data_IF_236860005256
#
_entry.id   IF_236860005256
#
_cell.length_a   1.000
_cell.length_b   1.000
_cell.length_c   1.000
_cell.angle_alpha   90.00
_cell.angle_beta   90.00
_cell.angle_gamma   90.00
#
_symmetry.space_group_name_H-M   'P 1'
#
loop_
_entity.id
_entity.type
_entity.pdbx_description
1 polymer ?
#
# COMPACT_ATOMS: atom_id res chain seq x y z
N UNK A 1 5.22 -20.23 -6.04
CA UNK A 1 4.46 -20.05 -6.67
C UNK A 1 5.42 -18.91 -7.88
N UNK A 2 4.85 -18.89 -8.82
CA UNK A 2 6.05 -18.03 -9.84
C UNK A 2 6.12 -16.75 -9.50
N UNK A 3 7.08 -15.83 -9.50
CA UNK A 3 7.23 -14.80 -8.78
C UNK A 3 6.05 -13.58 -9.88
N UNK A 4 5.82 -13.85 -10.82
CA UNK A 4 4.75 -12.89 -11.46
C UNK A 4 3.26 -13.42 -11.19
N UNK A 5 2.78 -14.76 -10.76
CA UNK A 5 1.49 -14.87 -10.32
C UNK A 5 1.70 -14.29 -8.67
N UNK A 6 2.26 -14.31 -8.02
CA UNK A 6 2.46 -13.72 -6.69
C UNK A 6 2.31 -12.11 -6.60
N UNK A 7 2.85 -11.22 -7.50
CA UNK A 7 3.17 -10.07 -7.99
C UNK A 7 1.32 -9.28 -8.34
N UNK A 8 0.92 -9.97 -8.89
CA UNK A 8 -0.08 -10.03 -9.85
C UNK A 8 -1.28 -10.11 -8.75
N UNK A 9 -1.26 -11.32 -7.76
CA UNK A 9 -2.33 -11.67 -6.99
C UNK A 9 -2.12 -10.83 -5.92
N UNK A 10 -0.86 -9.89 -4.92
CA UNK A 10 -0.77 -8.93 -4.44
C UNK A 10 -1.73 -7.67 -4.83
N UNK A 11 -1.44 -7.42 -6.19
CA UNK A 11 -2.15 -6.06 -6.55
C UNK A 11 -3.66 -6.30 -6.91
N UNK A 12 -4.09 -7.66 -6.99
CA UNK A 12 -5.75 -7.92 -7.16
C UNK A 12 -6.49 -7.90 -5.44
N UNK A 13 -5.25 -8.24 -4.62
CA UNK A 13 -5.74 -8.25 -2.86
C UNK A 13 -5.84 -7.17 -2.62
N UNK A 14 -4.44 -5.68 -3.23
CA UNK A 14 -4.77 -4.44 -2.68
C UNK A 14 -6.09 -4.02 -2.98
N UNK A 15 -6.41 -4.29 -4.31
CA UNK A 15 -7.52 -3.75 -4.98
C UNK A 15 -8.84 -4.05 -4.17
N UNK A 16 -9.33 -5.19 -4.18
CA UNK A 16 -10.11 -5.95 -3.84
C UNK A 16 -10.12 -5.58 -1.75
N UNK A 17 -9.16 -5.59 -1.42
CA UNK A 17 -9.04 -5.46 0.33
C UNK A 17 -9.71 -3.78 0.40
N UNK A 18 -8.91 -2.76 -0.37
CA UNK A 18 -9.03 -1.34 -0.61
C UNK A 18 -10.39 -0.98 -0.36
N UNK A 19 -11.32 -1.12 -1.43
CA UNK A 19 -12.57 -1.44 -1.99
C UNK A 19 -13.40 -1.88 -0.86
N UNK A 20 -13.47 -3.11 0.29
CA UNK A 20 -14.08 -3.79 0.74
C UNK A 20 -13.69 -2.79 2.33
N UNK A 21 -12.26 -2.20 2.79
CA UNK A 21 -12.34 -1.22 4.03
C UNK A 21 -13.26 -0.52 3.44
N UNK A 22 -13.30 0.07 2.36
CA UNK A 22 -13.66 1.79 2.47
C UNK A 22 -15.17 1.45 2.59
N UNK A 23 -15.91 0.63 1.85
CA UNK A 23 -17.40 0.35 1.66
C UNK A 23 -18.06 -0.20 3.50
N UNK A 24 -17.09 -1.00 3.88
CA UNK A 24 -17.52 -1.29 5.74
C UNK A 24 -17.08 -0.30 6.44
N UNK A 25 -16.48 0.44 5.96
CA UNK A 25 -16.08 1.95 6.79
C UNK A 25 -17.35 2.26 6.61
N UNK A 26 -17.73 2.66 5.13
CA UNK A 26 -18.78 3.30 5.05
C UNK A 26 -20.32 2.55 6.25
N UNK A 27 -20.35 1.54 5.37
CA UNK A 27 -21.75 0.70 6.61
C UNK A 27 -21.57 0.83 8.02
N UNK A 28 -20.01 0.51 8.62
CA UNK A 28 -20.41 1.05 10.10
C UNK A 28 -20.63 2.38 10.21
N UNK A 29 -20.52 3.83 9.64
CA UNK A 29 -21.29 4.64 9.69
C UNK A 29 -22.25 4.78 9.40
N UNK A 30 -23.12 3.86 8.76
CA UNK A 30 -24.14 4.11 8.41
C UNK A 30 -24.79 3.01 9.80
N UNK A 31 -24.93 2.90 10.54
CA UNK A 31 -25.42 2.32 11.51
C UNK A 31 -25.95 3.01 12.53
N UNK A 32 -26.94 2.66 13.29
CA UNK A 32 -27.76 3.77 14.34
C UNK A 32 -27.23 2.58 15.43
N UNK A 33 -26.84 3.47 16.24
CA UNK A 33 -27.21 2.55 17.90
C UNK A 33 -27.12 3.49 18.77
N UNK A 34 -27.68 2.66 20.42
CA UNK A 34 -27.85 3.77 21.31
C UNK A 34 -26.40 3.97 22.18
N UNK A 35 -26.58 4.93 23.05
CA UNK A 35 -25.88 5.14 23.70
C UNK A 35 -25.91 5.13 24.97
N UNK A 36 -25.45 5.51 26.60
CA UNK A 36 -25.53 5.21 27.67
C UNK A 36 -26.99 5.98 28.36
N UNK A 37 -27.21 7.49 26.91
CA UNK A 37 -28.30 7.56 27.72
C UNK A 37 -29.30 7.25 26.91
N UNK A 38 -29.18 5.95 26.21
CA UNK A 38 -30.48 5.46 25.28
C UNK A 38 -30.75 6.82 23.92
N UNK A 39 -30.07 7.28 23.83
CA UNK A 39 -29.97 8.87 22.29
C UNK A 39 -29.07 7.60 21.50
N UNK A 40 -30.38 7.35 20.08
CA UNK A 40 -29.88 6.56 19.11
C UNK A 40 -29.07 7.78 18.16
N UNK A 41 -28.16 7.50 17.75
CA UNK A 41 -27.13 7.99 17.10
C UNK A 41 -26.51 6.78 16.10
N UNK A 42 -25.73 8.00 14.84
CA UNK A 42 -25.26 6.90 14.09
C UNK A 42 -24.00 6.64 14.57
N UNK A 43 -22.98 5.76 13.53
CA UNK A 43 -21.63 5.04 14.43
C UNK A 43 -20.28 5.77 13.95
N UNK A 44 -20.84 7.64 14.06
CA UNK A 44 -19.85 8.53 13.57
C UNK A 44 -18.60 8.57 14.14
N UNK A 45 -17.45 7.83 14.64
CA UNK A 45 -16.33 7.86 15.29
C UNK A 45 -15.27 7.59 14.46
N UNK A 46 -14.83 8.82 13.69
CA UNK A 46 -13.96 8.98 12.73
C UNK A 46 -12.41 8.58 13.79
N UNK A 47 -11.60 9.11 14.36
CA UNK A 47 -10.78 8.94 15.60
C UNK A 47 -10.88 7.02 15.76
N UNK A 48 -11.99 6.88 16.80
CA UNK A 48 -12.04 5.39 16.55
C UNK A 48 -11.71 4.13 15.71
N UNK A 49 -12.35 5.42 14.51
CA UNK A 49 -12.21 3.99 13.59
C UNK A 49 -10.71 3.88 13.01
N UNK A 50 -9.60 5.28 13.09
CA UNK A 50 -8.26 5.58 12.82
C UNK A 50 -7.75 4.10 13.66
N UNK A 51 -8.70 4.36 15.32
CA UNK A 51 -7.79 3.23 16.02
C UNK A 51 -7.86 1.72 15.64
N UNK A 52 -8.98 1.75 15.36
CA UNK A 52 -9.46 0.18 14.51
C UNK A 52 -8.35 -0.67 13.58
N UNK A 53 -8.43 0.79 12.74
CA UNK A 53 -6.97 0.64 11.35
C UNK A 53 -5.61 0.04 12.22
N UNK A 54 -5.50 1.08 12.88
CA UNK A 54 -3.63 0.51 13.24
C UNK A 54 -3.60 -0.46 14.42
N UNK A 55 -4.71 -0.85 14.85
CA UNK A 55 -5.03 -2.25 15.61
C UNK A 55 -4.81 -3.20 14.67
N UNK A 56 -5.83 -3.19 13.62
CA UNK A 56 -5.79 -4.70 12.48
C UNK A 56 -4.22 -4.33 12.18
N UNK A 57 -3.34 -3.17 12.06
CA UNK A 57 -2.21 -3.22 11.33
C UNK A 57 -1.28 -3.87 12.43
N UNK A 58 -1.60 -3.66 13.87
CA UNK A 58 -0.27 -4.47 14.66
C UNK A 58 -0.69 -5.64 14.47
N UNK A 59 -2.03 -6.56 14.16
CA UNK A 59 -2.01 -7.95 14.15
C UNK A 59 -0.73 -8.38 12.98
N UNK A 60 -0.45 -7.65 11.75
CA UNK A 60 0.85 -7.86 10.80
C UNK A 60 1.91 -8.41 11.68
N UNK A 61 1.97 -8.03 13.35
CA UNK A 61 3.31 -8.50 13.65
C UNK A 61 3.25 -9.80 14.13
N UNK A 62 1.53 -9.82 14.70
CA UNK A 62 1.11 -11.02 14.97
C UNK A 62 1.56 -12.03 14.02
N UNK A 63 1.04 -12.19 13.13
CA UNK A 63 1.23 -13.10 11.66
C UNK A 63 3.04 -13.05 11.72
N UNK A 64 3.68 -12.03 11.20
CA UNK A 64 4.90 -12.13 11.28
C UNK A 64 5.72 -12.93 12.71
N UNK A 65 5.33 -12.97 13.86
CA UNK A 65 5.91 -13.44 15.00
C UNK A 65 5.27 -15.28 15.01
N UNK A 66 3.99 -15.86 14.11
CA UNK A 66 3.83 -16.93 13.83
C UNK A 66 4.45 -17.76 13.04
N UNK A 67 4.18 -16.83 11.36
CA UNK A 67 5.31 -17.94 10.63
C UNK A 67 6.83 -17.58 11.06
N UNK A 68 7.77 -16.58 11.77
CA UNK A 68 8.88 -17.01 12.34
C UNK A 68 8.85 -18.22 13.49
N UNK A 69 8.02 -18.02 14.46
CA UNK A 69 8.07 -19.00 15.04
C UNK A 69 8.01 -20.63 14.57
N UNK A 70 6.97 -20.66 13.43
CA UNK A 70 6.32 -21.92 12.84
C UNK A 70 7.76 -22.61 11.93
N UNK A 71 8.93 -21.66 11.35
CA UNK A 71 10.06 -21.61 10.87
C UNK A 71 10.88 -22.20 11.57
N UNK A 72 11.38 -21.96 12.75
CA UNK A 72 11.76 -22.41 13.91
C UNK A 72 11.90 -23.73 14.69
N UNK A 73 10.47 -23.96 14.53
CA UNK A 73 10.25 -25.60 15.18
C UNK A 73 10.24 -26.45 13.86
N UNK A 74 10.37 -25.96 12.27
CA UNK A 74 10.89 -26.74 11.03
C UNK A 74 12.08 -26.88 10.82
N UNK A 75 13.18 -26.23 12.14
CA UNK A 75 14.60 -26.12 11.66
C UNK A 75 15.04 -25.38 10.00
N UNK A 76 13.74 -24.13 9.73
CA UNK A 76 14.54 -23.63 8.65
C UNK A 76 14.99 -22.49 8.73
N UNK A 77 15.61 -22.37 7.84
CA UNK A 77 16.80 -21.02 8.54
C UNK A 77 16.31 -19.53 8.21
N UNK A 78 15.93 -18.48 8.45
CA UNK A 78 15.37 -17.41 8.73
C UNK A 78 16.26 -16.31 7.81
N UNK A 79 15.61 -16.37 6.93
CA UNK A 79 15.79 -15.03 5.39
C UNK A 79 16.00 -13.41 5.77
N UNK A 80 16.89 -12.95 6.09
CA UNK A 80 16.94 -11.12 5.97
C UNK A 80 15.98 -11.06 4.71
N UNK A 81 15.19 -9.87 4.80
CA UNK A 81 14.32 -9.23 3.70
C UNK A 81 13.07 -9.94 3.59
N UNK A 82 12.99 -11.19 4.51
CA UNK A 82 11.44 -11.99 4.27
C UNK A 82 10.82 -12.01 5.59
N UNK A 83 11.98 -12.19 6.65
CA UNK A 83 11.69 -13.24 7.91
C UNK A 83 11.73 -11.96 8.81
N UNK A 84 13.13 -11.27 8.85
CA UNK A 84 13.82 -9.95 9.36
C UNK A 84 13.99 -8.90 8.59
N UNK A 85 14.26 -7.84 9.32
CA UNK A 85 15.11 -6.42 8.64
C UNK A 85 16.02 -6.42 8.95
N UNK A 86 17.05 -5.72 8.12
CA UNK A 86 18.13 -5.37 8.84
C UNK A 86 18.60 -3.97 8.94
N UNK A 87 19.23 -4.27 9.97
CA UNK A 87 19.85 -3.11 10.90
C UNK A 87 19.29 -2.06 10.99
N UNK A 88 17.71 -2.08 11.68
CA UNK A 88 17.00 -0.56 12.08
C UNK A 88 16.17 -1.15 13.13
N UNK A 89 16.61 0.06 13.85
CA UNK A 89 15.37 -0.16 15.20
C UNK A 89 14.04 0.44 14.84
N UNK A 90 13.07 -0.61 15.72
CA UNK A 90 11.87 -0.34 15.48
C UNK A 90 11.90 1.38 15.63
N UNK A 91 12.32 1.22 16.73
CA UNK A 91 12.21 3.26 16.58
C UNK A 91 11.49 4.23 15.68
N UNK A 92 12.19 3.95 14.52
CA UNK A 92 12.22 5.00 13.55
C UNK A 92 10.75 4.42 12.75
N UNK A 93 10.10 3.61 13.24
CA UNK A 93 8.66 3.46 12.67
C UNK A 93 7.78 4.26 13.02
N UNK A 94 8.19 5.16 14.32
CA UNK A 94 7.36 5.81 14.63
C UNK A 94 7.06 7.20 13.63
N UNK A 95 8.02 7.46 12.78
CA UNK A 95 7.91 8.53 12.11
C UNK A 95 6.96 8.22 10.73
N UNK A 96 6.45 7.32 9.88
CA UNK A 96 5.53 7.12 9.22
C UNK A 96 4.28 6.86 10.03
N UNK A 97 4.08 6.48 11.28
CA UNK A 97 2.87 6.38 12.08
C UNK A 97 2.16 7.42 12.61
N UNK A 98 3.20 8.65 12.45
CA UNK A 98 2.96 10.15 13.02
C UNK A 98 2.65 10.59 11.44
N UNK A 99 2.45 10.08 10.49
CA UNK A 99 2.64 11.08 9.13
C UNK A 99 1.07 10.29 8.70
N UNK A 100 1.11 8.75 9.42
CA UNK A 100 -0.47 8.43 8.70
C UNK A 100 -1.05 8.83 9.93
N UNK A 101 -1.01 8.58 11.27
CA UNK A 101 -1.75 9.37 12.08
C UNK A 101 -2.30 10.76 11.55
N UNK A 102 -1.71 11.47 10.99
CA UNK A 102 -1.69 12.79 10.63
C UNK A 102 -2.52 12.88 9.70
N UNK A 103 -2.00 12.25 8.58
CA UNK A 103 -2.86 12.17 7.67
C UNK A 103 -4.06 12.07 7.32
N UNK A 104 -4.57 10.72 7.65
CA UNK A 104 -5.68 9.99 8.20
C UNK A 104 -6.74 11.04 9.08
N UNK A 105 -6.48 11.63 9.97
CA UNK A 105 -6.77 12.64 10.68
C UNK A 105 -7.57 14.12 10.56
N UNK A 106 -6.60 14.58 9.18
CA UNK A 106 -6.78 15.20 8.60
C UNK A 106 -7.50 15.09 7.54
N UNK A 107 -7.87 13.82 6.58
CA UNK A 107 -8.59 13.70 6.06
C UNK A 107 -9.81 13.24 6.20
N UNK A 108 -10.24 12.74 7.65
CA UNK A 108 -11.76 12.21 8.10
C UNK A 108 -12.09 13.53 8.55
N UNK A 109 -11.33 14.67 9.72
CA UNK A 109 -11.96 15.99 9.62
C UNK A 109 -12.66 16.79 7.83
N UNK A 110 -11.80 16.76 6.95
CA UNK A 110 -12.05 17.06 5.89
C UNK A 110 -13.69 16.66 5.23
N UNK A 111 -13.68 15.02 5.31
CA UNK A 111 -14.68 14.21 5.28
C UNK A 111 -15.83 14.62 5.49
N UNK A 112 -15.76 15.64 7.04
CA UNK A 112 -17.11 15.87 7.47
C UNK A 112 -17.23 17.70 6.83
N UNK A 113 -16.69 18.25 6.25
CA UNK A 113 -16.54 19.30 5.78
C UNK A 113 -16.75 19.64 4.19
N UNK A 114 -16.81 18.55 3.24
CA UNK A 114 -16.94 17.94 2.08
C UNK A 114 -17.61 16.84 1.81
N UNK A 115 -18.64 16.72 0.52
CA UNK A 115 -19.04 15.54 0.29
C UNK A 115 -17.81 14.58 -0.18
N UNK A 116 -18.73 12.75 0.10
CA UNK A 116 -17.75 11.78 0.06
C UNK A 116 -17.39 11.58 -1.41
N UNK A 117 -17.65 12.06 -2.53
CA UNK A 117 -17.66 11.89 -3.90
C UNK A 117 -16.12 12.76 -4.09
N UNK A 118 -16.19 14.16 -3.66
CA UNK A 118 -15.43 14.67 -3.86
C UNK A 118 -13.51 14.66 -3.18
N UNK A 119 -14.19 14.45 -1.79
CA UNK A 119 -13.23 13.57 -0.94
C UNK A 119 -12.20 12.76 -1.90
N UNK A 120 -13.05 11.68 -1.94
CA UNK A 120 -12.46 10.22 -2.58
C UNK A 120 -11.61 10.90 -4.24
N UNK A 121 -12.46 11.97 -4.99
CA UNK A 121 -11.58 12.40 -6.04
C UNK A 121 -9.95 13.03 -5.83
N UNK A 122 -10.81 13.93 -4.82
CA UNK A 122 -9.30 15.23 -3.98
C UNK A 122 -8.16 13.61 -3.86
N UNK A 123 -8.65 12.52 -2.75
CA UNK A 123 -7.30 11.98 -2.78
C UNK A 123 -6.71 11.49 -3.51
N UNK A 124 -7.03 11.64 -5.36
CA UNK A 124 -5.96 11.27 -6.28
C UNK A 124 -5.12 12.35 -6.24
N UNK A 125 -5.23 13.37 -5.80
CA UNK A 125 -3.53 14.30 -6.00
C UNK A 125 -2.36 13.76 -5.09
N UNK A 126 -2.92 12.77 -4.35
CA UNK A 126 -1.48 11.72 -4.12
C UNK A 126 -0.38 11.76 -4.92
N UNK A 127 -0.76 11.30 -6.13
CA UNK A 127 0.38 11.02 -7.21
C UNK A 127 0.44 12.10 -7.51
N UNK A 128 0.58 13.23 -7.09
CA UNK A 128 1.26 14.96 -7.80
C UNK A 128 2.17 14.51 -6.49
N UNK A 129 1.98 14.78 -5.81
CA UNK A 129 3.36 14.77 -4.27
C UNK A 129 4.19 13.70 -4.10
N UNK A 130 3.54 12.65 -4.59
CA UNK A 130 4.38 11.53 -5.08
C UNK A 130 5.35 11.80 -5.99
N UNK A 131 4.73 12.19 -7.06
CA UNK A 131 5.72 12.85 -8.04
C UNK A 131 7.10 13.87 -7.36
N UNK A 132 6.82 14.44 -6.75
CA UNK A 132 7.82 15.62 -6.52
C UNK A 132 8.56 14.61 -5.45
N UNK A 133 8.08 13.94 -4.55
CA UNK A 133 8.81 13.57 -3.82
C UNK A 133 9.80 12.46 -4.19
N UNK A 134 9.59 11.90 -4.79
CA UNK A 134 10.42 10.68 -5.47
C UNK A 134 11.20 11.69 -6.47
N UNK A 135 11.46 12.74 -7.14
CA UNK A 135 12.46 13.38 -7.69
C UNK A 135 13.59 13.58 -6.56
N UNK A 136 13.13 13.94 -5.35
CA UNK A 136 14.09 14.65 -4.63
C UNK A 136 14.96 13.79 -3.57
N UNK A 137 13.66 12.33 -3.12
CA UNK A 137 14.51 11.46 -2.56
C UNK A 137 14.99 10.28 -3.04
N UNK A 138 14.27 10.17 -4.28
CA UNK A 138 14.42 8.53 -4.99
C UNK A 138 15.03 8.56 -6.08
N UNK A 139 15.72 10.14 -6.28
CA UNK A 139 16.43 10.93 -7.15
C UNK A 139 15.99 10.42 -8.90
N UNK A 140 14.59 10.06 -8.82
CA UNK A 140 13.74 9.50 -10.24
C UNK A 140 14.13 10.70 -11.36
N UNK A 141 14.26 10.56 -12.41
CA UNK A 141 13.93 10.80 -13.85
C UNK A 141 12.85 10.70 -14.14
N UNK A 142 12.03 11.93 -14.76
CA UNK A 142 10.78 12.16 -15.38
C UNK A 142 10.66 12.30 -17.09
N UNK A 143 10.22 11.28 -17.61
CA UNK A 143 9.98 11.15 -19.16
C UNK A 143 9.22 12.48 -20.01
N UNK A 144 8.69 12.79 -20.99
CA UNK A 144 7.74 13.94 -20.95
C UNK A 144 6.27 13.42 -20.72
N UNK A 145 6.19 12.45 -21.13
CA UNK A 145 4.45 12.09 -20.32
C UNK A 145 4.16 11.95 -19.48
N UNK A 146 5.26 11.75 -18.23
CA UNK A 146 4.72 11.70 -17.32
C UNK A 146 4.68 13.45 -16.64
N UNK A 147 5.42 13.99 -17.43
CA UNK A 147 5.37 15.72 -17.24
C UNK A 147 4.15 15.83 -17.80
N UNK A 148 3.63 15.60 -18.58
CA UNK A 148 1.57 16.03 -19.60
C UNK A 148 0.72 15.12 -18.63
N UNK A 149 1.24 13.88 -17.99
CA UNK A 149 -0.13 13.08 -17.20
C UNK A 149 -0.32 13.89 -15.80
N UNK A 150 0.92 14.59 -15.21
CA UNK A 150 1.05 15.31 -14.29
C UNK A 150 -0.09 16.50 -14.36
N UNK A 151 0.22 17.09 -15.26
CA UNK A 151 -0.60 18.46 -15.86
C UNK A 151 -2.14 18.02 -16.14
N UNK A 152 -2.31 17.30 -16.70
CA UNK A 152 -3.82 16.90 -16.89
C UNK A 152 -4.40 16.49 -15.35
N UNK A 153 -3.68 15.77 -14.38
CA UNK A 153 -4.37 15.59 -13.25
C UNK A 153 -4.74 17.08 -12.28
N UNK A 154 -3.81 17.31 -12.55
CA UNK A 154 -3.73 18.74 -12.34
C UNK A 154 -5.50 19.62 -12.48
N UNK A 155 -5.16 19.40 -13.81
CA UNK A 155 -6.42 20.35 -14.36
C UNK A 155 -7.90 19.27 -13.90
N UNK A 156 -7.96 18.07 -13.70
CA UNK A 156 -9.18 17.51 -13.25
C UNK A 156 -9.20 17.11 -12.27
N UNK A 157 -7.69 17.80 -11.14
CA UNK A 157 -8.31 17.94 -9.39
C UNK A 157 -9.24 19.53 -9.73
N UNK A 158 -8.46 20.21 -10.16
CA UNK A 158 -9.18 21.92 -10.35
C UNK A 158 -10.53 21.58 -10.90
N UNK A 159 -10.97 21.37 -11.53
CA UNK A 159 -12.28 21.25 -11.93
C UNK A 159 -12.97 20.76 -10.89
N UNK A 160 -12.73 19.06 -10.41
CA UNK A 160 -13.47 18.93 -8.78
C UNK A 160 -13.59 19.75 -7.49
N UNK A 161 -12.42 20.04 -7.66
CA UNK A 161 -12.78 21.04 -6.94
C UNK A 161 -13.35 22.41 -6.59
N UNK A 162 -13.56 22.69 -8.17
CA UNK A 162 -14.13 24.10 -8.65
C UNK A 162 -16.05 23.46 -8.34
N UNK A 163 -16.45 22.39 -9.02
CA UNK A 163 -17.29 21.64 -8.73
C UNK A 163 -18.22 21.98 -7.63
N UNK A 164 -17.24 21.42 -6.67
CA UNK A 164 -17.83 21.27 -5.45
C UNK A 164 -18.31 23.08 -4.80
N UNK A 165 -17.95 23.82 -4.90
CA UNK A 165 -17.43 25.19 -4.39
C UNK A 165 -18.47 25.86 -5.08
N UNK A 166 -18.62 25.60 -6.59
CA UNK A 166 -20.15 25.97 -7.30
C UNK A 166 -21.57 25.79 -6.44
N UNK A 167 -21.53 24.36 -6.03
CA UNK A 167 -22.44 24.19 -5.13
C UNK A 167 -23.13 24.43 -3.83
N UNK A 168 -22.60 25.82 -3.66
CA UNK A 168 -22.66 26.31 -2.07
C UNK A 168 -24.54 26.47 -1.84
N UNK A 169 -25.31 25.62 -1.94
CA UNK A 169 -26.46 25.34 -2.29
C UNK A 169 -27.21 24.27 -1.15
N UNK A 170 -26.27 23.25 -1.35
CA UNK A 170 -26.45 21.96 -0.79
C UNK A 170 -26.46 21.93 0.72
N UNK A 171 -27.17 21.42 1.82
CA UNK A 171 -27.36 21.07 3.00
C UNK A 171 -26.18 20.33 3.28
N UNK A 172 -25.24 19.55 2.73
CA UNK A 172 -24.37 18.10 3.32
C UNK A 172 -23.10 18.59 3.18
N UNK A 173 -22.65 20.08 3.04
CA UNK A 173 -21.47 20.35 3.70
C UNK A 173 -21.18 21.75 3.89
N UNK A 174 -20.61 21.56 4.75
CA UNK A 174 -20.74 22.60 6.37
C UNK A 174 -19.53 23.77 5.70
N UNK A 175 -18.59 23.60 5.35
CA UNK A 175 -17.34 24.16 4.58
C UNK A 175 -16.79 23.23 3.17
N UNK A 176 -17.12 23.10 2.18
CA UNK A 176 -16.60 22.46 0.81
C UNK A 176 -15.03 23.04 0.84
N UNK A 177 -14.68 24.27 0.89
CA UNK A 177 -13.62 24.87 0.65
C UNK A 177 -12.73 24.90 1.59
N UNK A 178 -12.98 24.44 2.48
CA UNK A 178 -12.06 24.35 3.73
C UNK A 178 -11.93 22.58 3.57
N UNK A 179 -12.54 21.73 3.33
CA UNK A 179 -12.95 20.81 3.08
C UNK A 179 -11.98 19.91 2.38
N UNK A 180 -11.96 20.83 1.12
CA UNK A 180 -10.65 20.63 -0.20
C UNK A 180 -9.57 20.69 0.09
N UNK A 181 -9.23 21.60 0.83
CA UNK A 181 -8.12 21.85 1.10
C UNK A 181 -7.66 20.91 2.03
N UNK A 182 -8.03 20.43 3.10
CA UNK A 182 -7.79 19.78 3.90
C UNK A 182 -7.42 18.52 3.34
N UNK A 183 -8.02 17.66 2.14
CA UNK A 183 -7.83 16.80 1.43
C UNK A 183 -6.49 16.67 1.17
N UNK A 184 -6.33 17.52 0.41
CA UNK A 184 -5.11 18.21 -0.53
C UNK A 184 -3.79 18.08 0.65
N UNK A 185 -3.86 18.53 1.80
CA UNK A 185 -3.10 18.65 2.62
C UNK A 185 -2.91 17.22 3.29
N UNK A 186 -3.65 16.80 3.66
CA UNK A 186 -3.71 15.00 4.00
C UNK A 186 -2.98 14.30 3.24
N UNK A 187 -3.35 14.43 1.81
CA UNK A 187 -2.40 14.07 0.74
C UNK A 187 -1.29 14.01 0.45
N UNK A 188 -0.59 15.32 0.53
CA UNK A 188 0.89 15.35 0.73
C UNK A 188 1.28 15.12 2.03
N UNK A 189 1.00 15.33 3.27
CA UNK A 189 1.56 14.33 4.09
C UNK A 189 1.70 12.44 3.96
N UNK A 190 0.30 12.08 3.51
CA UNK A 190 0.27 10.77 2.85
C UNK A 190 1.71 10.16 2.16
N UNK A 191 1.94 11.31 1.09
CA UNK A 191 2.79 11.24 0.12
C UNK A 191 3.89 10.94 0.82
N UNK A 192 4.58 11.68 1.78
CA UNK A 192 5.55 12.09 2.50
C UNK A 192 5.91 10.73 3.05
N UNK A 193 4.87 9.84 3.65
CA UNK A 193 5.13 8.49 4.36
C UNK A 193 5.32 7.56 3.18
N UNK A 194 4.56 7.36 2.08
CA UNK A 194 4.50 6.52 1.19
C UNK A 194 6.09 6.50 0.87
N UNK A 195 7.01 7.79 0.67
CA UNK A 195 7.99 7.92 -0.49
C UNK A 195 9.17 7.64 0.62
N UNK A 196 8.87 7.95 2.23
CA UNK A 196 10.00 7.16 3.42
C UNK A 196 10.06 5.96 3.19
N UNK A 197 8.93 5.34 3.35
CA UNK A 197 8.35 3.52 3.29
C UNK A 197 8.82 2.88 2.08
N UNK A 198 8.85 3.20 1.00
CA UNK A 198 9.26 3.31 -0.56
C UNK A 198 10.91 2.99 -0.10
N UNK A 199 12.01 3.81 0.47
CA UNK A 199 13.06 4.19 0.69
C UNK A 199 13.49 3.13 1.66
N UNK A 200 12.56 3.05 2.57
CA UNK A 200 13.34 1.75 4.02
C UNK A 200 13.13 1.04 3.85
N UNK A 201 11.96 0.05 3.27
CA UNK A 201 11.39 -0.79 2.82
C UNK A 201 12.61 -1.70 1.54
N UNK A 202 13.19 -0.99 0.26
CA UNK A 202 14.28 -1.27 -0.31
C UNK A 202 15.86 -0.91 0.77
N UNK A 203 15.90 0.01 1.33
CA UNK A 203 17.13 0.17 1.65
C UNK A 203 17.46 -0.74 3.14
N UNK A 204 16.71 -1.10 3.35
CA UNK A 204 16.30 -1.44 4.97
C UNK A 204 16.29 -3.23 4.69
N UNK A 205 15.92 -3.41 3.46
CA UNK A 205 14.93 -4.97 2.99
C UNK A 205 13.91 -5.23 3.79
N UNK A 206 13.14 -4.31 4.70
CA UNK A 206 12.15 -4.48 5.95
C UNK A 206 11.37 -5.05 4.91
N UNK A 207 10.67 -6.48 5.49
CA UNK A 207 9.46 -6.94 5.35
C UNK A 207 8.26 -6.45 5.20
N UNK A 208 7.23 -5.90 3.99
CA UNK A 208 6.30 -5.21 4.32
C UNK A 208 4.94 -5.22 5.48
N UNK A 209 5.49 -6.75 6.01
CA UNK A 209 4.29 -7.00 6.91
C UNK A 209 4.91 -6.73 8.64
N UNK A 210 6.21 -6.39 8.25
CA UNK A 210 6.82 -5.90 9.54
C UNK A 210 6.88 -4.31 9.92
N UNK A 211 7.10 -4.01 9.08
CA UNK A 211 6.80 -2.16 8.77
C UNK A 211 5.20 -1.93 9.24
N UNK A 212 4.48 -2.86 8.53
CA UNK A 212 3.20 -2.54 9.04
C UNK A 212 3.10 -2.66 10.43
N UNK A 213 3.10 -3.90 10.92
CA UNK A 213 3.10 -4.65 12.17
C UNK A 213 3.70 -3.23 13.04
N UNK A 214 4.92 -2.71 12.51
CA UNK A 214 5.87 -1.75 13.67
C UNK A 214 4.80 -0.51 13.97
N UNK A 215 4.53 -0.24 12.18
CA UNK A 215 3.35 1.46 12.41
C UNK A 215 2.24 0.87 12.74
N UNK A 216 1.78 0.23 12.63
CA UNK A 216 0.65 -0.25 13.98
C UNK A 216 0.83 -0.18 15.44
N UNK A 217 1.66 -0.52 15.66
CA UNK A 217 1.96 -0.31 17.22
C UNK A 217 1.80 1.37 17.56
N UNK A 218 2.87 1.86 17.02
CA UNK A 218 3.43 3.24 17.52
C UNK A 218 1.60 4.05 16.91
N UNK A 219 0.71 3.34 16.19
CA UNK A 219 0.03 4.32 15.28
C UNK A 219 -1.26 4.30 16.70
N UNK A 220 -1.40 3.06 17.16
CA UNK A 220 -2.08 2.41 18.38
C UNK A 220 -2.36 3.27 19.25
N UNK A 221 -0.83 3.17 19.63
CA UNK A 221 -0.46 4.37 21.15
C UNK A 221 -0.76 5.46 20.74
N UNK A 222 -0.15 6.58 19.26
CA UNK A 222 -0.79 7.51 19.21
C UNK A 222 -2.03 7.97 18.98
N UNK A 223 -3.09 7.25 18.37
CA UNK A 223 -4.81 7.46 18.61
C UNK A 223 -5.14 6.99 19.66
N UNK A 224 -4.66 6.21 21.03
CA UNK A 224 -4.97 5.66 21.76
C UNK A 224 -4.80 7.05 22.78
N UNK A 225 -3.82 7.64 22.75
CA UNK A 225 -3.64 9.33 23.48
C UNK A 225 -4.39 9.85 23.23
N UNK A 226 -3.83 10.08 21.80
CA UNK A 226 -4.99 11.14 21.18
C UNK A 226 -6.59 11.58 21.75
N UNK A 227 -7.25 10.22 21.32
CA UNK A 227 -8.55 9.95 22.06
C UNK A 227 -9.06 10.06 23.60
N UNK A 228 -7.52 9.66 24.38
CA UNK A 228 -7.63 9.66 25.85
C UNK A 228 -7.76 11.39 26.01
N UNK A 229 -6.72 11.88 25.11
CA UNK A 229 -6.23 13.47 25.22
C UNK A 229 -7.80 14.01 25.20
N UNK A 230 -9.14 13.63 24.06
CA UNK A 230 -10.10 14.90 23.34
C UNK A 230 -10.96 14.56 24.59
N UNK A 231 -11.24 13.51 25.47
CA UNK A 231 -11.95 13.53 26.85
C UNK A 231 -12.04 14.66 27.87
N UNK A 232 -10.52 15.44 27.10
CA UNK A 232 -10.26 16.87 28.64
C UNK A 232 -11.08 17.82 28.01
N UNK A 233 -11.49 17.97 26.39
CA UNK A 233 -12.32 19.14 25.96
C UNK A 233 -13.77 18.70 26.24
N UNK A 234 -14.31 19.78 26.23
CA UNK A 234 -15.78 19.84 26.66
C UNK A 234 -15.78 20.09 24.87
N UNK A 235 -16.79 19.17 24.41
CA UNK A 235 -17.13 19.03 23.04
C UNK A 235 -16.19 17.99 22.40
N UNK A 236 -15.53 16.75 23.26
CA UNK A 236 -14.37 16.18 22.53
C UNK A 236 -14.91 15.78 20.80
N UNK A 237 -13.68 16.01 19.80
CA UNK A 237 -14.27 15.26 18.64
C UNK A 237 -14.56 14.00 18.19
N UNK A 238 -14.31 13.12 19.35
CA UNK A 238 -14.47 11.53 18.95
C UNK A 238 -14.80 11.27 20.77
N UNK A 239 -15.48 10.57 21.11
CA UNK A 239 -15.97 9.61 22.56
C UNK A 239 -15.88 8.22 21.83
N UNK A 240 -14.45 7.66 22.79
CA UNK A 240 -14.18 6.52 22.74
C UNK A 240 -15.07 5.58 23.44
N UNK A 241 -16.01 6.25 24.80
CA UNK A 241 -16.61 5.73 25.35
C UNK A 241 -17.94 5.35 24.72
N UNK A 242 -18.47 6.62 24.06
CA UNK A 242 -19.48 5.99 23.56
C UNK A 242 -19.46 5.21 21.98
N UNK A 243 -18.32 5.14 21.98
CA UNK A 243 -18.10 4.47 20.45
C UNK A 243 -18.31 3.08 21.28
N UNK A 244 -17.74 2.48 22.37
CA UNK A 244 -17.76 1.35 22.72
C UNK A 244 -19.08 0.83 23.18
N UNK A 245 -19.63 1.64 23.47
CA UNK A 245 -21.19 1.40 24.28
C UNK A 245 -21.87 1.43 22.79
N UNK A 246 -21.87 1.75 21.73
CA UNK A 246 -22.71 1.50 20.72
C UNK A 246 -22.76 0.17 19.79
N UNK A 247 -20.95 -0.08 20.20
CA UNK A 247 -20.80 -1.42 19.53
C UNK A 247 -21.47 -2.68 20.91
N UNK A 248 -21.56 -2.30 21.83
CA UNK A 248 -21.93 -3.26 22.75
C UNK A 248 -23.30 -3.41 22.37
N UNK A 249 -24.40 -2.29 22.23
CA UNK A 249 -25.65 -2.07 21.71
C UNK A 249 -26.10 -2.34 20.54
N UNK A 250 -24.98 -2.71 19.31
CA UNK A 250 -25.63 -3.03 18.09
C UNK A 250 -24.90 -4.43 17.81
N UNK A 251 -25.06 -5.45 17.39
CA UNK A 251 -24.40 -6.34 16.99
C UNK A 251 -23.69 -5.83 15.31
N UNK A 252 -24.24 -4.97 14.25
CA UNK A 252 -24.26 -4.40 13.31
C UNK A 252 -22.77 -4.10 13.23
N UNK A 253 -22.76 -2.56 14.17
CA UNK A 253 -21.57 -1.69 14.90
C UNK A 253 -20.14 -2.76 15.08
N UNK A 254 -20.43 -3.63 15.75
CA UNK A 254 -19.49 -4.92 16.64
C UNK A 254 -19.04 -5.72 15.10
N UNK A 255 -19.71 -6.27 14.25
CA UNK A 255 -19.19 -7.08 12.92
C UNK A 255 -18.76 -5.85 11.87
N UNK A 256 -18.94 -4.77 11.71
CA UNK A 256 -18.48 -3.71 11.05
C UNK A 256 -17.21 -3.04 11.64
N UNK A 257 -16.71 -3.13 12.74
CA UNK A 257 -15.70 -2.54 13.71
C UNK A 257 -14.84 -3.86 13.12
N UNK A 258 -14.90 -5.05 13.86
CA UNK A 258 -14.31 -6.38 13.25
C UNK A 258 -13.73 -6.42 11.90
N UNK A 259 -14.55 -6.30 10.82
CA UNK A 259 -14.57 -6.82 9.63
C UNK A 259 -13.82 -5.37 8.95
N UNK A 260 -14.11 -4.46 9.13
CA UNK A 260 -12.74 -3.32 8.92
C UNK A 260 -11.45 -3.36 9.32
N UNK A 261 -11.38 -3.72 10.81
CA UNK A 261 -10.01 -4.36 11.60
C UNK A 261 -9.64 -4.89 10.67
N UNK A 262 -9.61 -6.23 10.48
CA UNK A 262 -9.21 -7.17 9.52
C UNK A 262 -9.07 -6.64 7.92
N UNK A 263 -10.07 -5.75 7.17
CA UNK A 263 -9.79 -5.24 5.85
C UNK A 263 -8.73 -4.57 5.79
N UNK A 264 -8.42 -3.39 6.65
CA UNK A 264 -6.62 -2.56 7.03
C UNK A 264 -6.23 -3.30 7.23
N UNK A 265 -5.75 -4.50 7.84
CA UNK A 265 -4.66 -5.10 7.71
C UNK A 265 -4.04 -5.84 6.52
N UNK A 266 -5.30 -6.53 6.25
CA UNK A 266 -4.51 -7.09 4.64
C UNK A 266 -4.49 -5.62 3.57
N UNK A 267 -5.11 -4.46 3.69
CA UNK A 267 -5.30 -3.61 2.97
C UNK A 267 -3.71 -3.19 2.84
N UNK A 268 -3.25 -2.74 4.01
CA UNK A 268 -1.23 -2.15 4.59
C UNK A 268 -0.63 -2.78 4.28
N UNK A 269 -0.68 -4.25 4.66
CA UNK A 269 -0.15 -5.45 4.42
C UNK A 269 0.08 -5.72 2.65
N UNK A 270 -0.60 -5.39 1.81
CA UNK A 270 -0.47 -5.24 0.17
C UNK A 270 0.03 -4.31 -0.53
N UNK A 271 -0.88 -2.99 -0.17
CA UNK A 271 -0.20 -1.63 -0.77
C UNK A 271 1.37 -1.75 -0.15
N UNK A 272 1.83 -1.98 0.63
CA UNK A 272 3.29 -2.07 1.74
C UNK A 272 4.26 -3.13 0.77
N UNK A 273 3.13 -4.28 0.04
CA UNK A 273 4.25 -5.26 -0.56
C UNK A 273 4.43 -4.80 -2.00
N UNK A 274 2.97 -4.39 -2.57
CA UNK A 274 3.65 -3.32 -4.09
C UNK A 274 4.62 -2.47 -3.93
N UNK A 275 4.42 -1.47 -2.75
CA UNK A 275 5.69 -0.16 -2.42
C UNK A 275 6.76 -1.33 -2.58
N UNK A 276 6.80 -2.44 -2.29
CA UNK A 276 8.98 -2.87 -2.31
C UNK A 276 8.46 -3.50 -3.24
N UNK A 277 8.16 -4.45 -3.67
CA UNK A 277 8.33 -4.91 -4.89
C UNK A 277 8.22 -3.88 -6.65
N UNK A 278 7.41 -2.93 -6.31
CA UNK A 278 7.42 -2.25 -7.27
C UNK A 278 7.82 -0.32 -6.62
N UNK A 279 7.34 0.34 -6.26
CA UNK A 279 7.30 1.15 -5.99
C UNK A 279 6.06 1.98 -4.92
N UNK A 280 5.97 3.30 -4.90
CA UNK A 280 5.30 4.10 -4.02
C UNK A 280 3.88 4.56 -5.22
N UNK A 281 4.69 5.20 -6.26
CA UNK A 281 4.23 5.68 -7.71
C UNK A 281 3.19 4.36 -7.78
N UNK A 282 3.54 3.53 -8.12
CA UNK A 282 3.26 2.05 -8.46
C UNK A 282 2.03 1.61 -7.36
N UNK A 283 2.06 2.00 -6.28
CA UNK A 283 0.59 1.86 -5.12
C UNK A 283 -0.40 2.97 -5.51
N UNK A 284 0.28 4.43 -5.56
CA UNK A 284 -0.58 5.19 -6.24
C UNK A 284 -1.71 5.28 -7.30
N UNK A 285 -1.31 4.69 -8.08
CA UNK A 285 -2.15 3.89 -9.47
C UNK A 285 -3.04 3.13 -8.90
N UNK A 286 -3.07 2.20 -8.29
CA UNK A 286 -3.85 0.98 -7.37
C UNK A 286 -4.44 2.19 -6.96
N UNK A 287 -4.58 2.72 -6.45
CA UNK A 287 -5.19 3.61 -4.75
C UNK A 287 -5.93 4.09 -5.99
N UNK A 288 -5.39 5.21 -6.93
CA UNK A 288 -6.75 5.78 -7.71
C UNK A 288 -7.85 4.56 -8.42
N UNK A 289 -7.29 3.56 -8.91
CA UNK A 289 -8.15 2.93 -9.29
C UNK A 289 -9.37 1.90 -8.42
N UNK A 290 -8.71 1.77 -7.10
CA UNK A 290 -9.54 2.04 -5.83
C UNK A 290 -10.58 3.12 -5.84
N UNK A 291 -10.30 4.00 -5.68
CA UNK A 291 -11.20 5.20 -5.78
C UNK A 291 -12.20 5.31 -7.16
N UNK A 292 -11.66 4.65 -8.18
CA UNK A 292 -12.85 4.41 -9.05
C UNK A 292 -13.78 3.40 -8.85
N UNK A 293 -13.49 2.40 -8.25
CA UNK A 293 -14.44 0.96 -7.83
C UNK A 293 -15.65 2.09 -6.70
N UNK A 294 -14.93 2.64 -5.60
CA UNK A 294 -15.40 3.23 -4.36
C UNK A 294 -16.57 4.34 -5.46
N UNK A 295 -15.94 5.13 -5.94
CA UNK A 295 -17.46 5.94 -6.81
C UNK A 295 -17.97 5.25 -7.13
N UNK A 296 -17.82 4.55 -8.16
CA UNK A 296 -18.62 4.24 -9.41
C UNK A 296 -19.50 3.46 -8.15
N UNK A 297 -19.41 2.81 -7.03
CA UNK A 297 -20.89 2.15 -6.38
C UNK A 297 -21.41 3.12 -5.16
N UNK A 298 -20.56 4.22 -5.36
CA UNK A 298 -21.17 5.24 -4.70
C UNK A 298 -22.37 5.92 -5.15
N UNK A 299 -22.64 5.89 -6.79
CA UNK A 299 -22.71 6.59 -8.06
C UNK A 299 -24.05 5.99 -8.15
N UNK A 300 -23.35 4.11 -8.00
CA UNK A 300 -24.90 3.60 -8.25
C UNK A 300 -25.75 2.85 -6.71
N UNK A 301 -25.38 3.33 -5.80
CA UNK A 301 -26.37 3.43 -4.44
C UNK A 301 -26.73 4.64 -4.06
N UNK A 302 -26.81 5.34 -4.95
CA UNK A 302 -27.25 7.03 -4.64
C UNK A 302 -27.69 7.29 -3.26
N UNK A 303 -28.52 6.88 -3.40
CA UNK A 303 -29.53 6.54 -1.80
C UNK A 303 -28.95 6.63 -0.78
N UNK A 304 -28.52 5.46 -0.69
CA UNK A 304 -27.45 4.79 0.50
C UNK A 304 -26.42 6.05 0.93
N UNK A 305 -25.53 6.56 0.10
CA UNK A 305 -24.33 7.69 -0.26
C UNK A 305 -25.00 8.89 0.26
N UNK A 306 -26.05 9.42 0.13
CA UNK A 306 -27.23 10.48 -0.24
C UNK A 306 -25.86 11.93 -1.01
N UNK A 307 -25.84 11.15 -1.86
CA UNK A 307 -24.89 11.96 -2.85
C UNK A 307 -25.66 12.40 -4.13
N UNK A 308 -25.52 13.39 -5.19
CA UNK A 308 -26.29 13.72 -6.33
C UNK A 308 -25.08 13.32 -7.68
N UNK A 309 -25.49 12.41 -8.66
CA UNK A 309 -24.47 13.25 -9.95
C UNK A 309 -24.38 14.37 -10.40
N UNK A 310 -23.02 14.91 -10.48
CA UNK A 310 -22.46 16.14 -11.20
C UNK A 310 -22.10 15.59 -12.38
N UNK A 311 -22.29 16.62 -13.02
CA UNK A 311 -21.40 16.41 -14.77
C UNK A 311 -20.21 16.85 -14.72
N UNK A 312 -20.13 18.05 -13.95
CA UNK A 312 -18.52 18.74 -13.95
C UNK A 312 -17.51 17.70 -12.86
N UNK A 313 -17.87 17.20 -11.82
CA UNK A 313 -17.36 16.40 -10.95
C UNK A 313 -16.90 14.95 -11.72
N UNK A 314 -17.94 14.40 -12.88
CA UNK A 314 -17.35 13.32 -14.09
C UNK A 314 -16.43 13.41 -14.66
N UNK A 315 -16.52 14.96 -15.38
CA UNK A 315 -15.56 15.59 -16.16
C UNK A 315 -14.32 15.47 -15.68
N UNK A 316 -14.12 16.21 -14.39
CA UNK A 316 -12.87 16.43 -13.85
C UNK A 316 -12.08 15.29 -13.24
N UNK A 317 -13.35 14.16 -12.76
CA UNK A 317 -12.32 12.63 -12.44
C UNK A 317 -11.89 12.11 -13.83
N UNK A 318 -12.71 12.28 -14.90
CA UNK A 318 -12.50 11.50 -16.27
C UNK A 318 -11.10 12.00 -16.25
N UNK A 319 -10.76 13.23 -16.60
CA UNK A 319 -9.82 13.91 -16.88
C UNK A 319 -8.20 13.29 -16.02
N UNK A 320 -8.57 13.33 -14.64
CA UNK A 320 -7.81 12.68 -13.66
C UNK A 320 -7.40 11.41 -13.92
N UNK A 321 -8.32 10.58 -14.44
CA UNK A 321 -7.87 9.11 -15.02
C UNK A 321 -7.08 9.46 -15.97
N UNK A 322 -8.00 10.25 -17.03
CA UNK A 322 -6.78 10.14 -18.30
C UNK A 322 -5.56 10.28 -18.04
N UNK A 323 -5.00 11.70 -16.70
CA UNK A 323 -3.95 12.28 -16.69
C UNK A 323 -2.72 11.21 -16.08
N UNK A 324 -3.36 10.19 -15.34
CA UNK A 324 -2.72 9.04 -14.25
C UNK A 324 -2.56 7.95 -15.34
N UNK A 325 -3.56 7.78 -16.41
CA UNK A 325 -3.29 6.54 -17.39
C UNK A 325 -2.08 7.20 -18.31
N UNK A 326 -1.73 8.22 -18.77
CA UNK A 326 -0.49 8.54 -19.62
C UNK A 326 0.36 9.07 -18.87
N UNK A 327 0.56 9.35 -17.20
CA UNK A 327 1.95 9.41 -16.18
C UNK A 327 2.59 7.59 -16.64
N UNK A 328 1.26 6.56 -16.38
CA UNK A 328 2.02 5.64 -16.28
C UNK A 328 2.41 5.01 -17.83
N UNK A 329 1.97 5.98 -19.08
CA UNK A 329 2.37 5.53 -20.44
C UNK A 329 1.42 4.39 -20.51
N UNK A 330 0.07 4.15 -19.92
CA UNK A 330 -0.91 3.56 -20.30
C UNK A 330 -1.60 3.56 -21.82
N UNK A 331 -1.64 4.82 -22.12
CA UNK A 331 -1.79 5.62 -23.74
C UNK A 331 -0.50 5.85 -23.77
N UNK A 332 -0.15 4.82 -25.36
CA UNK A 332 1.24 5.30 -26.30
C UNK A 332 0.77 6.37 -26.67
N UNK A 333 1.52 7.81 -26.43
CA UNK A 333 1.52 8.63 -27.50
C UNK A 333 2.75 8.56 -28.16
N UNK A 334 2.58 8.56 -29.84
CA UNK A 334 4.00 8.17 -30.32
C UNK A 334 4.52 9.33 -31.19
N UNK A 335 5.24 9.96 -29.90
CA UNK A 335 6.01 11.21 -30.30
C UNK A 335 7.52 10.45 -29.56
N UNK A 336 8.41 11.55 -29.94
CA UNK A 336 9.93 11.17 -29.63
C UNK A 336 10.08 11.38 -27.94
N UNK A 337 9.78 12.37 -27.30
CA UNK A 337 9.50 12.91 -26.26
C UNK A 337 8.91 11.62 -25.06
N UNK A 338 8.42 10.58 -25.80
CA UNK A 338 7.38 10.04 -25.10
C UNK A 338 8.04 8.58 -25.03
N UNK A 339 8.94 8.17 -25.87
CA UNK A 339 9.59 7.06 -25.79
C UNK A 339 10.25 6.38 -24.73
N UNK A 340 9.58 5.21 -24.30
CA UNK A 340 9.80 4.80 -22.75
C UNK A 340 11.19 3.67 -22.91
N UNK A 341 11.48 3.62 -24.68
CA UNK A 341 12.56 2.67 -24.58
C UNK A 341 14.12 3.34 -23.70
N UNK A 342 13.99 4.45 -23.56
CA UNK A 342 15.04 5.48 -23.46
C UNK A 342 15.64 4.80 -21.71
N UNK A 343 14.44 5.12 -20.66
CA UNK A 343 14.15 5.22 -19.22
C UNK A 343 14.82 3.14 -18.73
N UNK A 344 14.46 2.66 -19.60
CA UNK A 344 14.83 1.27 -19.32
C UNK A 344 16.18 0.69 -18.57
N UNK A 345 16.88 1.99 -20.01
CA UNK A 345 18.58 1.88 -20.10
C UNK A 345 19.25 2.85 -18.85
N UNK A 346 18.14 3.84 -18.37
CA UNK A 346 18.64 4.94 -17.15
C UNK A 346 18.58 4.95 -15.98
N UNK A 347 17.04 4.26 -15.72
CA UNK A 347 16.74 4.02 -14.49
C UNK A 347 17.51 2.33 -13.70
N UNK A 348 18.17 1.86 -14.65
CA UNK A 348 19.09 0.88 -14.21
C UNK A 348 20.20 1.24 -13.66
N UNK A 349 20.60 0.77 -12.34
CA UNK A 349 22.09 1.13 -11.34
C UNK A 349 23.33 0.31 -11.97
N UNK A 350 23.84 1.56 -12.38
CA UNK A 350 25.24 1.28 -13.25
C UNK A 350 25.50 -0.15 -12.25
N UNK A 351 25.66 -1.54 -12.36
CA UNK A 351 26.92 -2.59 -11.50
C UNK A 351 26.06 -2.82 -10.60
N UNK A 352 24.30 -2.81 -10.47
CA UNK A 352 23.80 -3.91 -9.45
C UNK A 352 23.18 -4.54 -10.07
N UNK A 353 23.47 -6.42 -10.53
CA UNK A 353 22.98 -7.00 -10.87
C UNK A 353 21.65 -7.25 -9.71
N UNK A 354 20.23 -7.24 -9.81
CA UNK A 354 19.03 -7.33 -9.06
C UNK A 354 19.51 -8.99 -8.65
N UNK A 355 19.25 -9.36 -7.45
CA UNK A 355 19.29 -10.16 -6.28
C UNK A 355 19.09 -10.99 -6.76
N UNK A 356 18.06 -11.46 -7.67
CA UNK A 356 17.43 -12.62 -8.43
C UNK A 356 18.60 -12.89 -9.80
N UNK A 357 19.41 -12.10 -10.16
CA UNK A 357 20.32 -11.76 -11.32
C UNK A 357 21.95 -12.89 -10.54
N UNK A 358 22.28 -11.89 -9.91
CA UNK A 358 23.23 -12.18 -8.81
C UNK A 358 23.16 -13.90 -8.50
N UNK A 359 22.10 -14.50 -7.81
CA UNK A 359 21.54 -15.27 -7.11
C UNK A 359 21.62 -16.95 -8.31
N UNK A 360 20.57 -15.98 -9.62
CA UNK A 360 21.02 -16.94 -10.67
C UNK A 360 22.21 -17.15 -11.56
N UNK A 361 23.14 -16.12 -11.17
CA UNK A 361 24.73 -16.12 -11.49
C UNK A 361 25.55 -16.96 -10.79
N UNK A 362 25.11 -17.50 -9.22
CA UNK A 362 25.73 -17.39 -8.78
C UNK A 362 25.25 -19.21 -8.45
N UNK A 363 24.35 -19.31 -8.76
CA UNK A 363 23.63 -20.89 -8.62
C UNK A 363 24.25 -21.42 -10.38
N UNK A 364 23.93 -20.75 -10.96
CA UNK A 364 24.52 -21.50 -12.49
C UNK A 364 26.10 -21.50 -12.32
N UNK A 365 26.99 -20.75 -11.24
CA UNK A 365 27.98 -20.92 -11.50
C UNK A 365 28.63 -21.68 -10.12
N UNK A 366 27.92 -22.34 -9.29
CA UNK A 366 27.80 -23.58 -8.88
C UNK A 366 27.08 -24.87 -8.91
N UNK A 367 26.38 -24.80 -9.92
CA UNK A 367 25.75 -26.05 -10.69
C UNK A 367 26.70 -26.39 -11.31
N UNK A 368 27.70 -25.61 -12.63
CA UNK A 368 28.92 -25.51 -13.58
C UNK A 368 29.79 -26.26 -12.63
N UNK A 369 30.18 -25.63 -11.22
CA UNK A 369 31.54 -26.19 -10.36
C UNK A 369 30.97 -27.37 -10.29
N UNK A 370 29.86 -27.83 -9.79
CA UNK A 370 29.44 -29.03 -9.29
C UNK A 370 29.36 -30.45 -10.73
N UNK A 371 29.11 -29.87 -11.52
CA UNK A 371 28.85 -30.45 -13.00
C UNK A 371 30.58 -30.77 -13.32
N UNK A 372 31.12 -29.83 -13.50
CA UNK A 372 32.96 -29.94 -13.90
C UNK A 372 33.65 -31.05 -12.98
N UNK A 373 33.29 -30.96 -11.83
CA UNK A 373 33.94 -31.95 -10.64
C UNK A 373 33.41 -33.37 -10.39
N UNK A 374 32.11 -33.24 -11.17
CA UNK A 374 31.05 -34.51 -11.94
C UNK A 374 32.11 -35.31 -12.50
N UNK A 375 32.44 -34.60 -13.62
CA UNK A 375 32.93 -34.68 -14.74
C UNK A 375 34.16 -35.08 -15.11
N UNK A 376 35.12 -34.59 -14.30
CA UNK A 376 35.92 -35.19 -13.80
C UNK A 376 36.32 -36.04 -13.16
N UNK A 377 35.67 -36.36 -12.09
CA UNK A 377 35.67 -37.72 -11.43
C UNK A 377 34.90 -38.70 -11.91
N UNK A 378 34.10 -38.70 -12.95
CA UNK A 378 33.51 -39.57 -13.53
C UNK A 378 34.81 -39.87 -14.98
N UNK A 379 35.88 -39.04 -15.37
CA UNK A 379 36.78 -39.32 -15.86
C UNK A 379 37.77 -40.07 -15.68
N UNK A 380 38.08 -39.33 -14.04
CA UNK A 380 39.42 -40.62 -13.54
C UNK A 380 38.34 -41.71 -13.22
N UNK A 381 37.29 -42.33 -12.73
CA UNK A 381 37.14 -43.45 -13.05
C UNK A 381 37.27 -44.48 -14.11
N UNK A 382 36.77 -43.67 -14.91
CA UNK A 382 37.01 -44.76 -16.15
C UNK A 382 38.06 -44.71 -16.45
N UNK A 383 39.44 -43.78 -16.24
CA UNK A 383 40.54 -44.07 -16.55
C UNK A 383 41.22 -45.40 -15.59
N UNK A 384 40.83 -44.63 -14.36
CA UNK A 384 41.16 -45.82 -13.27
C UNK A 384 40.25 -47.68 -13.62
N UNK A 385 39.00 -47.72 -14.24
CA UNK A 385 39.12 -48.83 -14.54
C UNK A 385 39.42 -49.74 -16.01
N UNK A 386 40.35 -48.62 -17.14
CA UNK A 386 40.20 -49.49 -18.49
C UNK A 386 41.98 -49.71 -17.94
N UNK A 387 42.69 -48.95 -16.73
CA UNK A 387 44.11 -49.60 -16.39
C UNK A 387 43.72 -50.92 -15.62
N UNK A 388 42.94 -50.93 -14.93
CA UNK A 388 42.49 -51.93 -14.41
C UNK A 388 42.00 -53.78 -15.35
N UNK A 389 41.34 -53.55 -16.10
CA UNK A 389 40.75 -54.07 -16.98
C UNK A 389 42.65 -54.10 -18.45
N UNK A 390 43.69 -53.30 -18.91
CA UNK A 390 44.55 -53.53 -19.08
C UNK A 390 45.20 -54.46 -18.37
N UNK A 391 45.60 -54.19 -16.95
CA UNK A 391 46.42 -54.93 -16.12
C UNK A 391 45.88 -56.46 -16.16
N UNK A 392 44.26 -56.95 -16.24
CA UNK A 392 43.82 -57.76 -15.92
C UNK A 392 44.52 -59.14 -17.72
N UNK A 393 44.38 -58.53 -18.63
CA UNK A 393 44.33 -58.37 -19.86
C UNK A 393 45.97 -59.23 -19.97
N UNK A 394 46.64 -58.06 -19.45
CA UNK A 394 48.60 -58.65 -19.61
C UNK A 394 48.79 -59.96 -18.67
N UNK A 395 47.64 -59.84 -17.59
CA UNK A 395 48.25 -61.08 -16.37
C UNK A 395 47.54 -62.72 -17.65
N UNK A 396 46.43 -62.16 -18.02
CA UNK A 396 45.71 -63.24 -18.79
C UNK A 396 46.43 -64.29 -19.91
N UNK A 397 47.36 -63.17 -20.87
CA UNK A 397 48.11 -63.37 -22.14
C UNK A 397 49.59 -63.90 -21.66
N UNK A 398 49.88 -64.00 -20.09
CA UNK A 398 51.20 -64.62 -19.99
C UNK A 398 51.01 -65.94 -19.16
N UNK A 399 50.20 -66.68 -19.37
CA UNK A 399 50.08 -67.80 -18.60
C UNK A 399 49.33 -68.76 -20.02
#
# INVERSE_FOLDING_TARGET
MPQKVYLITSCIIFLCAGVIATILTKWADLQHAADANGIVSSFEHPFFQTLVMFLGETLCLGVVRLLVWRKRLTGVELKPGVDYSDSIHPIWFVIPAIADFTASTTCNVALTMTSASVYQMLRGSTVLFIAVFSYFFLERRFLGHEYLGLVIVIVGLVIVGVSSSLRNSSEVASNPVLGNILVVVGQLIQSIQFVLEEAWLKKYRIPPLLLVGWEGVFGTCIAGAALVGFQAFDGHPDDIVTALQQIGNCWECALATVLVLFACAVLNAASNTVTKEFSATSRTVLDTLRNIFVWSIAMIFTSTFNEKFDWLQMVGFACFIAGGATYRNLVRIPHPWFDSSAKASENSPPNELTHQQLYYSTLASKDCSEAIRESEMRSLAVAEGTNSLRDERILSESM
#
